data_IF_989675333157
#
_entry.id   IF_989675333157
#
_cell.length_a   1.000
_cell.length_b   1.000
_cell.length_c   1.000
_cell.angle_alpha   90.00
_cell.angle_beta   90.00
_cell.angle_gamma   90.00
#
_symmetry.space_group_name_H-M   'P 1'
#
loop_
_entity.id
_entity.type
_entity.pdbx_description
1 polymer ?
#
# COMPACT_ATOMS: atom_id res chain seq x y z
N UNK A 1 20.68 -17.55 -5.97
CA UNK A 1 19.76 -16.54 -4.84
C UNK A 1 18.59 -16.38 -5.86
N UNK A 2 17.35 -16.13 -6.03
CA UNK A 2 16.05 -16.01 -6.31
C UNK A 2 16.08 -14.71 -6.31
N UNK A 3 14.84 -13.63 -7.44
CA UNK A 3 14.76 -12.49 -8.00
C UNK A 3 13.72 -11.85 -6.16
N UNK A 4 13.61 -12.63 -5.87
CA UNK A 4 12.45 -12.38 -4.71
C UNK A 4 13.52 -12.28 -3.39
N UNK A 5 14.68 -13.37 -3.34
CA UNK A 5 15.23 -13.36 -2.15
C UNK A 5 16.13 -11.96 -2.75
N UNK A 6 16.08 -11.52 -3.85
CA UNK A 6 17.18 -10.34 -3.53
C UNK A 6 16.69 -8.90 -3.61
N UNK A 7 15.43 -9.01 -4.14
CA UNK A 7 14.22 -7.74 -3.88
C UNK A 7 14.23 -7.29 -1.81
N UNK A 8 13.90 -8.75 -1.46
CA UNK A 8 13.68 -8.67 -0.27
C UNK A 8 14.89 -8.14 0.66
N UNK A 9 16.21 -8.42 0.52
CA UNK A 9 17.38 -7.87 0.79
C UNK A 9 18.04 -6.66 0.53
N UNK A 10 17.89 -6.26 -0.95
CA UNK A 10 17.88 -5.04 -1.38
C UNK A 10 17.05 -3.77 -0.83
N UNK A 11 16.10 -4.10 -0.32
CA UNK A 11 15.15 -3.22 0.11
C UNK A 11 14.83 -3.17 2.13
N UNK A 12 15.79 -4.34 2.36
CA UNK A 12 15.58 -4.99 3.81
C UNK A 12 15.59 -3.32 4.66
N UNK A 13 16.93 -2.42 4.75
CA UNK A 13 16.80 -1.39 5.10
C UNK A 13 15.41 -0.11 5.29
N UNK A 14 15.23 0.14 3.49
CA UNK A 14 13.65 0.87 3.76
C UNK A 14 12.66 0.42 4.28
N UNK A 15 12.11 -0.68 4.43
CA UNK A 15 11.23 -1.49 5.16
C UNK A 15 11.65 -1.37 6.44
N UNK A 16 13.08 -1.93 7.16
CA UNK A 16 12.90 -1.59 8.33
C UNK A 16 12.75 -0.26 9.05
N UNK A 17 13.54 0.97 8.09
CA UNK A 17 12.74 2.32 8.20
C UNK A 17 11.24 2.57 8.61
N UNK A 18 10.94 2.25 7.63
CA UNK A 18 9.16 1.99 7.52
C UNK A 18 8.37 1.40 8.85
N UNK A 19 8.72 0.14 9.00
CA UNK A 19 8.28 -0.53 10.13
C UNK A 19 8.90 0.41 11.45
N UNK A 20 9.88 0.90 11.51
CA UNK A 20 10.07 1.70 13.09
C UNK A 20 9.37 2.80 13.10
N UNK A 21 8.84 3.88 11.85
CA UNK A 21 7.84 4.64 12.06
C UNK A 21 6.90 5.11 13.48
N UNK A 22 7.13 5.85 13.98
CA UNK A 22 6.81 6.56 15.56
C UNK A 22 5.33 5.77 15.83
N UNK A 23 4.73 6.40 14.66
CA UNK A 23 2.75 6.26 14.28
C UNK A 23 3.19 4.59 14.67
N UNK A 24 3.51 3.05 14.52
CA UNK A 24 3.28 2.11 14.70
C UNK A 24 3.59 1.62 16.03
N UNK A 25 4.44 2.39 16.34
CA UNK A 25 4.80 1.92 17.74
C UNK A 25 3.60 2.78 18.96
N UNK A 26 2.72 3.99 18.23
CA UNK A 26 2.01 4.21 18.77
C UNK A 26 0.72 4.16 18.86
N UNK A 27 -0.02 2.86 18.14
CA UNK A 27 -1.10 2.46 17.18
C UNK A 27 -0.39 1.20 18.15
N UNK A 28 0.12 0.36 18.20
CA UNK A 28 0.61 -0.85 19.03
C UNK A 28 0.57 -0.63 20.75
N UNK A 29 0.84 0.82 21.04
CA UNK A 29 0.45 1.26 22.64
C UNK A 29 -0.55 1.65 22.61
N UNK A 30 -1.71 1.47 21.64
CA UNK A 30 -2.86 1.94 21.70
C UNK A 30 -3.05 3.29 21.89
N UNK A 31 -2.27 4.52 21.64
CA UNK A 31 -2.39 5.51 21.55
C UNK A 31 -3.12 6.34 20.05
N UNK A 32 -3.89 5.86 20.00
CA UNK A 32 -4.89 6.40 19.07
C UNK A 32 -6.10 7.24 18.72
N UNK A 33 -5.77 8.13 18.18
CA UNK A 33 -7.58 9.05 18.29
C UNK A 33 -8.08 8.71 16.75
N UNK A 34 -9.35 8.95 16.87
CA UNK A 34 -9.88 8.83 15.68
C UNK A 34 -9.40 9.81 14.48
N UNK A 35 -9.23 11.13 14.66
CA UNK A 35 -8.90 12.09 13.59
C UNK A 35 -7.38 11.34 13.09
N UNK A 36 -6.64 10.80 13.61
CA UNK A 36 -5.57 10.19 13.15
C UNK A 36 -5.53 8.91 12.09
N UNK A 37 -6.99 8.05 12.76
CA UNK A 37 -7.30 6.98 12.05
C UNK A 37 -8.04 7.50 10.63
N UNK A 38 -8.96 8.53 10.69
CA UNK A 38 -9.48 9.27 9.66
C UNK A 38 -8.42 9.62 8.69
N UNK A 39 -7.45 10.28 8.80
CA UNK A 39 -6.61 10.90 8.24
C UNK A 39 -5.45 9.87 7.52
N UNK A 40 -5.37 8.73 8.34
CA UNK A 40 -4.78 7.63 7.71
C UNK A 40 -5.40 6.96 6.57
N UNK A 41 -6.75 6.58 6.71
CA UNK A 41 -7.63 6.22 5.79
C UNK A 41 -7.62 6.76 4.96
N UNK A 42 -7.88 8.47 4.74
CA UNK A 42 -8.28 9.07 3.91
C UNK A 42 -6.81 9.39 2.62
N UNK A 43 -5.14 9.17 3.66
CA UNK A 43 -4.20 9.07 2.68
C UNK A 43 -4.54 7.67 1.61
N UNK A 44 -5.06 6.79 2.48
CA UNK A 44 -4.99 5.42 1.90
C UNK A 44 -5.62 5.45 0.96
N UNK A 45 -6.64 5.86 0.93
CA UNK A 45 -8.05 5.85 0.01
C UNK A 45 -7.47 6.21 -1.20
N UNK A 46 -6.60 7.53 -1.46
CA UNK A 46 -5.98 7.97 -2.44
C UNK A 46 -4.82 7.23 -3.34
N UNK A 47 -4.23 6.45 -2.62
CA UNK A 47 -3.34 5.29 -3.37
C UNK A 47 -4.27 4.06 -4.02
N UNK A 48 -4.98 3.77 -3.05
CA UNK A 48 -5.93 2.92 -3.13
C UNK A 48 -7.07 2.62 -4.34
N UNK A 49 -7.20 4.09 -4.60
CA UNK A 49 -8.61 4.19 -5.95
C UNK A 49 -7.70 4.33 -7.22
N UNK A 50 -6.42 4.82 -6.79
CA UNK A 50 -5.10 4.13 -7.92
C UNK A 50 -4.51 3.04 -8.61
N UNK A 51 -4.62 1.83 -7.45
CA UNK A 51 -4.06 0.70 -7.58
C UNK A 51 -4.92 0.08 -8.83
N UNK A 52 -6.15 -0.28 -9.64
CA UNK A 52 -6.34 -0.62 -10.29
C UNK A 52 -6.23 -0.02 -11.68
N UNK A 53 -6.24 1.14 -11.95
CA UNK A 53 -5.83 2.17 -12.69
C UNK A 53 -4.30 1.65 -13.08
N UNK A 54 -3.17 2.12 -11.97
CA UNK A 54 -1.63 1.63 -12.46
C UNK A 54 -1.78 0.23 -12.99
N UNK A 55 -2.80 -0.97 -12.42
CA UNK A 55 -2.50 -2.03 -12.89
C UNK A 55 -2.80 -2.31 -14.36
N UNK A 56 -3.72 -1.76 -14.69
CA UNK A 56 -4.31 -1.35 -16.09
C UNK A 56 -3.03 -0.56 -17.40
N UNK A 57 -2.46 0.38 -16.58
CA UNK A 57 -1.47 1.13 -17.42
C UNK A 57 -0.30 0.57 -17.52
N UNK A 58 0.34 -0.31 -16.04
CA UNK A 58 1.35 -1.60 -16.52
C UNK A 58 0.93 -2.64 -17.43
N UNK A 59 0.03 -3.42 -17.36
CA UNK A 59 -0.60 -4.46 -18.18
C UNK A 59 -0.67 -3.81 -19.70
N UNK A 60 -1.13 -3.16 -20.22
CA UNK A 60 -1.55 -2.25 -21.15
C UNK A 60 0.02 -2.10 -22.00
N UNK A 61 0.67 -2.02 -21.40
CA UNK A 61 2.55 -1.62 -21.78
C UNK A 61 3.65 -2.96 -21.80
N UNK A 62 3.32 -3.90 -21.33
CA UNK A 62 4.09 -5.06 -21.38
C UNK A 62 3.82 -5.86 -22.39
N UNK A 63 4.85 -6.38 -23.13
CA UNK A 63 5.32 -6.90 -24.32
C UNK A 63 4.89 -8.58 -24.19
N UNK A 64 4.30 -8.96 -25.54
CA UNK A 64 4.17 -10.29 -25.49
C UNK A 64 5.09 -11.32 -24.96
N UNK A 65 6.53 -10.95 -24.65
CA UNK A 65 7.62 -11.55 -23.68
C UNK A 65 6.59 -11.49 -22.13
N UNK A 66 5.92 -10.59 -21.72
CA UNK A 66 5.40 -10.80 -20.48
C UNK A 66 4.17 -11.23 -20.47
N UNK A 67 3.29 -11.91 -21.48
CA UNK A 67 1.94 -12.61 -21.31
C UNK A 67 2.12 -13.25 -19.85
N UNK A 68 2.77 -14.10 -19.00
CA UNK A 68 2.15 -14.83 -17.57
C UNK A 68 2.50 -13.39 -16.81
N UNK A 69 3.15 -12.16 -16.84
CA UNK A 69 2.97 -10.95 -15.91
C UNK A 69 1.79 -10.65 -15.89
N UNK A 70 1.23 -10.95 -17.32
CA UNK A 70 0.09 -9.95 -17.42
C UNK A 70 -1.19 -10.47 -16.99
N UNK A 71 -0.98 -12.21 -17.23
CA UNK A 71 -2.01 -13.23 -16.53
C UNK A 71 -2.20 -12.55 -14.87
N UNK A 72 -1.14 -11.91 -13.98
CA UNK A 72 -1.16 -12.21 -12.80
C UNK A 72 -1.44 -10.49 -12.79
N UNK A 73 -1.14 -9.93 -13.42
CA UNK A 73 -2.15 -8.78 -13.05
C UNK A 73 -3.63 -8.98 -13.51
N UNK A 74 -3.98 -9.84 -14.16
CA UNK A 74 -5.25 -9.73 -14.31
C UNK A 74 -5.93 -10.52 -13.08
N UNK A 75 -4.92 -11.14 -12.34
CA UNK A 75 -5.72 -11.96 -11.36
C UNK A 75 -5.49 -10.63 -10.26
N UNK A 76 -4.65 -9.96 -10.29
CA UNK A 76 -4.81 -8.60 -9.16
C UNK A 76 -5.83 -7.58 -9.27
N UNK A 77 -6.19 -7.30 -10.62
CA UNK A 77 -7.33 -6.55 -11.42
C UNK A 77 -8.81 -7.03 -10.15
N UNK A 78 -8.70 -8.18 -10.67
CA UNK A 78 -9.94 -8.57 -10.37
C UNK A 78 -9.94 -8.47 -8.51
N UNK A 79 -8.94 -8.71 -7.86
CA UNK A 79 -8.80 -8.92 -6.55
C UNK A 79 -9.13 -7.50 -6.02
N UNK A 80 -8.26 -6.32 -6.58
CA UNK A 80 -8.04 -5.27 -5.71
C UNK A 80 -9.27 -4.08 -6.06
N UNK A 81 -10.48 -5.28 -6.90
CA UNK A 81 -11.62 -3.92 -7.79
C UNK A 81 -12.32 -3.65 -6.95
N UNK A 82 -12.69 -2.51 -6.64
CA UNK A 82 -13.47 -1.76 -5.58
C UNK A 82 -12.95 -1.16 -4.12
N UNK A 83 -12.04 -1.93 -3.75
CA UNK A 83 -11.26 -1.86 -2.06
C UNK A 83 -11.21 -0.38 -1.79
N UNK A 84 -11.24 0.33 -2.64
CA UNK A 84 -11.30 2.23 -2.26
C UNK A 84 -12.55 2.21 -2.29
N UNK A 85 -14.01 1.34 -2.61
CA UNK A 85 -14.88 2.17 -1.74
C UNK A 85 -15.02 1.22 0.11
N UNK A 86 -14.12 0.05 0.34
CA UNK A 86 -14.25 -0.51 1.87
C UNK A 86 -13.61 0.84 2.54
N UNK A 87 -12.92 1.52 2.30
CA UNK A 87 -11.88 2.65 2.61
C UNK A 87 -12.51 3.73 2.72
N UNK A 88 -13.57 4.11 2.32
CA UNK A 88 -14.83 5.07 2.13
C UNK A 88 -15.65 4.66 2.71
N UNK A 89 -16.17 3.34 3.06
CA UNK A 89 -16.92 2.96 4.35
C UNK A 89 -16.95 2.74 5.71
N UNK A 90 -15.12 2.72 5.75
CA UNK A 90 -14.93 2.31 7.21
C UNK A 90 -14.82 4.04 7.75
N UNK A 91 -14.29 5.04 6.55
CA UNK A 91 -14.03 6.51 6.96
C UNK A 91 -15.60 6.62 7.57
N UNK A 92 -16.80 6.62 6.73
CA UNK A 92 -18.31 6.77 7.37
C UNK A 92 -18.28 5.93 8.68
N UNK A 93 -18.00 4.74 8.73
CA UNK A 93 -18.38 4.41 10.23
C UNK A 93 -17.10 4.48 11.12
N UNK A 94 -16.29 5.50 10.88
CA UNK A 94 -15.67 6.15 11.70
C UNK A 94 -16.02 7.58 11.99
N UNK A 95 -17.24 7.95 11.13
CA UNK A 95 -17.87 9.82 11.77
C UNK A 95 -17.43 10.51 10.25
N UNK A 96 -16.13 10.21 9.75
CA UNK A 96 -15.62 11.26 8.89
C UNK A 96 -16.58 11.17 7.52
N UNK A 97 -16.18 12.12 6.88
CA UNK A 97 -16.91 12.73 5.51
C UNK A 97 -16.25 12.15 4.03
N UNK A 98 -17.08 11.03 3.89
CA UNK A 98 -16.47 10.68 2.40
C UNK A 98 -16.21 10.45 1.17
N UNK A 99 -17.32 11.22 0.86
CA UNK A 99 -17.53 12.52 -0.19
C UNK A 99 -16.90 13.58 -0.60
N UNK A 100 -15.90 13.85 0.89
CA UNK A 100 -15.48 15.23 0.99
C UNK A 100 -13.46 14.15 0.48
N UNK A 101 -13.37 13.58 0.88
CA UNK A 101 -12.64 12.66 0.65
C UNK A 101 -11.85 12.00 -0.90
N UNK A 102 -13.31 11.44 -1.24
CA UNK A 102 -13.48 10.96 -3.00
C UNK A 102 -13.28 12.91 -3.88
N UNK A 103 -13.86 13.61 -3.41
CA UNK A 103 -13.65 14.91 -4.10
C UNK A 103 -12.33 15.55 -3.78
N UNK A 104 -11.74 15.01 -2.66
CA UNK A 104 -10.61 15.98 -2.21
C UNK A 104 -8.69 15.81 -3.11
N UNK A 105 -7.82 16.11 -2.12
CA UNK A 105 -6.11 15.70 -3.01
C UNK A 105 -5.93 15.12 -1.92
N UNK A 106 -4.69 14.27 -2.33
CA UNK A 106 -4.09 13.46 -1.41
C UNK A 106 -2.95 14.28 -0.92
N UNK A 107 -2.70 13.91 0.60
CA UNK A 107 -1.02 14.55 0.81
C UNK A 107 -0.21 14.37 0.02
N UNK A 108 0.76 15.59 0.23
CA UNK A 108 2.28 15.73 -0.93
C UNK A 108 3.06 14.03 -0.90
N UNK A 109 3.15 13.13 -0.30
CA UNK A 109 3.96 11.83 -0.58
C UNK A 109 2.90 10.86 -0.87
N UNK A 110 2.15 11.05 -0.94
CA UNK A 110 1.01 10.33 -1.55
C UNK A 110 0.76 10.61 -3.29
N UNK A 111 0.41 11.83 -2.84
CA UNK A 111 0.41 12.51 -4.25
C UNK A 111 1.72 12.06 -5.21
N UNK A 112 2.89 12.50 -5.06
CA UNK A 112 4.26 12.45 -5.10
C UNK A 112 4.26 10.57 -5.43
N UNK A 113 3.74 9.87 -4.76
CA UNK A 113 3.60 8.45 -4.97
C UNK A 113 2.92 8.44 -6.12
N UNK A 114 1.57 8.36 -6.23
CA UNK A 114 1.13 8.38 -7.63
C UNK A 114 1.65 8.65 -8.76
N UNK A 115 1.97 10.18 -8.65
CA UNK A 115 2.19 10.60 -10.30
C UNK A 115 3.82 9.67 -10.67
N UNK A 116 4.69 9.57 -9.55
CA UNK A 116 6.35 9.14 -9.54
C UNK A 116 5.70 7.39 -10.41
N UNK A 117 4.31 6.70 -9.93
CA UNK A 117 4.32 5.28 -10.13
C UNK A 117 3.86 5.52 -11.52
N UNK A 118 3.06 6.34 -12.26
CA UNK A 118 2.33 6.37 -13.31
C UNK A 118 3.92 6.56 -14.27
N UNK A 119 4.64 8.09 -14.16
CA UNK A 119 6.08 8.52 -14.77
C UNK A 119 7.05 7.14 -14.91
N UNK A 120 6.99 6.45 -13.66
CA UNK A 120 7.99 5.06 -13.95
C UNK A 120 7.33 4.26 -15.04
N UNK A 121 5.49 3.69 -15.10
CA UNK A 121 5.12 2.52 -15.86
C UNK A 121 5.47 2.97 -17.04
N UNK A 122 4.74 4.44 -17.19
CA UNK A 122 4.29 5.09 -18.44
C UNK A 122 5.57 5.24 -19.87
N UNK A 123 6.85 5.65 -18.88
CA UNK A 123 8.20 6.62 -19.78
C UNK A 123 9.07 5.49 -19.04
N UNK A 124 9.19 4.52 -18.22
CA UNK A 124 10.42 4.12 -17.89
C UNK A 124 10.28 2.19 -18.16
N UNK A 125 10.06 1.56 -17.51
CA UNK A 125 9.54 0.77 -17.35
C UNK A 125 8.63 -0.13 -16.52
N UNK A 126 7.36 -0.96 -17.08
CA UNK A 126 5.96 -0.97 -16.64
C UNK A 126 6.33 -2.02 -15.99
N UNK A 127 7.28 -2.80 -15.72
CA UNK A 127 7.59 -3.57 -14.07
C UNK A 127 7.76 -3.17 -13.01
N UNK A 128 7.89 -1.55 -12.65
CA UNK A 128 8.19 -0.97 -11.85
C UNK A 128 6.96 -1.10 -11.03
N UNK A 129 5.52 -1.00 -11.68
CA UNK A 129 4.47 -1.32 -10.85
C UNK A 129 4.59 -2.44 -9.60
N UNK A 130 5.42 -3.41 -9.74
CA UNK A 130 5.53 -4.61 -8.35
C UNK A 130 6.55 -4.08 -7.53
N UNK A 131 7.24 -3.52 -7.77
CA UNK A 131 7.60 -2.00 -6.23
C UNK A 131 6.85 -1.38 -5.82
N UNK A 132 5.60 -1.43 -5.87
CA UNK A 132 4.70 -0.97 -4.60
C UNK A 132 3.79 -2.06 -4.19
N UNK A 133 3.83 -3.26 -5.38
CA UNK A 133 3.12 -4.56 -5.16
C UNK A 133 3.88 -5.06 -3.60
N UNK A 134 4.91 -4.62 -3.77
CA UNK A 134 6.37 -5.20 -3.09
C UNK A 134 5.85 -4.54 -1.84
N UNK A 135 5.69 -3.57 -1.30
CA UNK A 135 5.66 -2.23 0.14
C UNK A 135 4.04 -2.60 0.30
N UNK A 136 3.01 -2.95 -0.13
CA UNK A 136 1.86 -3.21 0.51
C UNK A 136 1.42 -4.52 0.68
N UNK A 137 2.02 -5.61 0.11
CA UNK A 137 2.09 -6.88 0.11
C UNK A 137 3.19 -7.55 1.37
N UNK A 138 4.52 -6.61 1.25
CA UNK A 138 5.21 -6.98 2.20
C UNK A 138 5.25 -6.49 3.89
N UNK A 139 4.71 -5.12 3.69
CA UNK A 139 4.53 -4.52 4.99
C UNK A 139 3.07 -4.47 5.53
N UNK A 140 1.93 -4.22 4.75
CA UNK A 140 0.64 -4.14 5.67
C UNK A 140 0.30 -5.09 5.75
N UNK A 141 0.42 -6.37 5.63
CA UNK A 141 -0.04 -8.33 6.43
C UNK A 141 0.80 -8.22 7.56
N UNK A 142 1.83 -7.70 7.96
CA UNK A 142 2.81 -8.07 9.58
C UNK A 142 1.72 -7.49 10.47
N UNK A 143 1.74 -5.81 10.25
CA UNK A 143 0.82 -5.12 10.76
C UNK A 143 -0.52 -4.83 10.86
N UNK A 144 -1.16 -5.01 10.22
CA UNK A 144 -2.32 -4.45 9.77
C UNK A 144 -3.55 -4.79 10.82
N UNK A 145 -3.62 -6.41 10.56
CA UNK A 145 -4.83 -6.98 11.55
C UNK A 145 -4.57 -6.78 12.93
N UNK A 146 -2.79 -6.36 13.38
CA UNK A 146 -3.09 -5.72 15.14
C UNK A 146 -3.21 -4.51 15.24
N UNK A 147 -3.14 -3.75 14.23
CA UNK A 147 -3.06 -2.07 14.38
C UNK A 147 -5.06 -2.06 14.13
N UNK A 148 -5.84 -3.07 13.24
CA UNK A 148 -6.98 -3.06 13.29
C UNK A 148 -8.24 -3.11 14.82
N UNK A 149 -7.01 -4.50 14.85
CA UNK A 149 -7.99 -4.64 16.45
C UNK A 149 -7.90 -3.86 17.56
N UNK A 150 -6.27 -3.30 17.42
CA UNK A 150 -6.18 -2.19 18.27
C UNK A 150 -7.12 -0.46 18.26
N UNK A 151 -7.12 -0.51 16.77
CA UNK A 151 -8.13 0.80 16.30
C UNK A 151 -9.42 0.80 16.93
N UNK A 152 -10.28 -0.49 16.56
CA UNK A 152 -11.29 -1.19 17.21
C UNK A 152 -11.59 -1.00 18.68
N UNK A 153 -10.59 -1.70 19.40
CA UNK A 153 -10.46 -1.39 21.19
C UNK A 153 -10.47 0.38 21.51
N UNK A 154 -9.57 0.63 21.19
CA UNK A 154 -9.10 2.25 21.34
C UNK A 154 -10.30 3.00 21.18
N UNK A 155 -10.98 2.99 19.95
CA UNK A 155 -11.83 4.12 19.72
C UNK A 155 -13.54 3.46 19.55
N UNK A 156 -13.43 2.19 20.42
CA UNK A 156 -15.15 1.12 20.35
C UNK A 156 -15.45 1.71 19.21
N UNK A 157 -14.99 1.11 18.32
CA UNK A 157 -15.53 0.79 16.79
C UNK A 157 -15.87 -0.34 16.42
N UNK A 158 -16.57 -0.59 15.74
CA UNK A 158 -17.20 -1.69 15.38
C UNK A 158 -16.41 -1.97 14.28
N UNK A 159 -16.12 -3.55 13.74
CA UNK A 159 -15.33 -4.30 12.74
C UNK A 159 -15.65 -3.80 11.39
N UNK A 160 -17.25 -2.98 10.80
CA UNK A 160 -17.41 -2.56 10.18
C UNK A 160 -16.83 -0.85 9.72
N UNK A 161 -15.49 -0.50 10.80
CA UNK A 161 -14.59 0.80 10.42
C UNK A 161 -13.43 -0.37 10.19
N UNK A 162 -13.07 -1.37 10.09
CA UNK A 162 -11.60 -1.74 9.96
C UNK A 162 -11.64 -2.41 8.85
N UNK A 163 -12.71 -2.57 7.88
CA UNK A 163 -12.67 -3.65 6.74
C UNK A 163 -11.40 -3.62 5.91
N UNK A 164 -10.74 -2.12 5.23
CA UNK A 164 -9.34 -2.20 4.34
C UNK A 164 -8.65 -2.86 4.94
N UNK A 165 -7.88 -2.11 6.63
CA UNK A 165 -7.43 -3.15 7.59
C UNK A 165 -7.02 -4.57 7.40
N UNK A 166 -8.44 -5.00 7.69
CA UNK A 166 -8.58 -6.33 7.89
C UNK A 166 -8.54 -7.50 6.40
N UNK A 167 -9.14 -6.83 5.24
CA UNK A 167 -8.74 -7.65 4.31
C UNK A 167 -7.37 -7.58 3.30
N UNK A 168 -6.15 -6.59 4.36
CA UNK A 168 -5.05 -6.68 3.90
C UNK A 168 -4.11 -7.65 4.95
N UNK A 169 -4.62 -7.65 6.11
CA UNK A 169 -4.26 -8.54 7.05
C UNK A 169 -5.08 -10.60 7.44
N UNK A 170 -5.52 -10.78 6.34
CA UNK A 170 -6.29 -12.06 6.34
C UNK A 170 -6.13 -12.89 5.61
N UNK A 171 -6.03 -12.05 3.95
CA UNK A 171 -5.32 -12.66 2.54
C UNK A 171 -3.74 -13.05 2.84
N UNK A 172 -3.24 -13.23 3.96
CA UNK A 172 -1.60 -13.32 3.97
C UNK A 172 -0.59 -13.94 3.29
N UNK A 173 -0.72 -15.44 3.19
CA UNK A 173 -0.03 -16.00 3.03
C UNK A 173 0.01 -16.54 1.57
N UNK A 174 -1.17 -16.71 0.97
CA UNK A 174 -1.77 -16.54 -0.38
C UNK A 174 -0.79 -15.82 -1.33
N UNK A 175 -0.83 -14.41 -0.94
CA UNK A 175 -0.34 -13.53 -1.53
C UNK A 175 0.87 -13.24 -2.25
N UNK A 176 1.30 -13.35 -0.75
CA UNK A 176 2.89 -13.46 -0.52
C UNK A 176 3.53 -14.70 -0.91
N UNK A 177 3.29 -15.38 -1.46
CA UNK A 177 3.95 -17.02 -2.05
C UNK A 177 3.08 -16.54 -3.74
N UNK A 178 2.20 -16.12 -4.00
CA UNK A 178 1.86 -15.48 -5.26
C UNK A 178 2.64 -14.65 -5.84
N UNK A 179 3.15 -13.78 -5.43
CA UNK A 179 4.27 -12.88 -5.61
C UNK A 179 5.33 -13.37 -5.57
N UNK A 180 5.78 -14.11 -4.80
CA UNK A 180 6.99 -14.46 -4.61
C UNK A 180 7.58 -15.25 -5.34
N UNK A 181 6.65 -16.21 -5.95
CA UNK A 181 6.63 -17.19 -7.49
C UNK A 181 6.91 -16.58 -8.22
N UNK A 182 5.57 -15.46 -8.62
CA UNK A 182 6.23 -14.38 -9.99
C UNK A 182 7.33 -13.78 -10.40
N UNK A 183 7.86 -12.82 -9.31
CA UNK A 183 9.07 -12.24 -8.74
C UNK A 183 10.54 -13.55 -9.28
N UNK A 184 10.19 -14.53 -9.26
CA UNK A 184 10.89 -15.31 -9.23
C UNK A 184 11.16 -15.84 -10.95
N UNK A 185 10.12 -15.70 -11.14
CA UNK A 185 9.85 -15.70 -12.83
C UNK A 185 10.47 -15.02 -13.70
N UNK A 186 11.00 -13.77 -13.24
CA UNK A 186 11.69 -12.41 -14.08
C UNK A 186 12.88 -12.55 -13.55
N UNK A 187 13.32 -12.36 -14.87
CA UNK A 187 14.63 -12.75 -15.45
C UNK A 187 15.30 -11.61 -15.64
N UNK A 188 14.95 -11.14 -16.38
CA UNK A 188 15.49 -9.69 -16.87
C UNK A 188 16.24 -8.80 -16.44
N UNK A 189 17.10 -8.06 -16.16
CA UNK A 189 17.94 -7.59 -15.28
C UNK A 189 17.65 -6.06 -15.27
N UNK A 190 16.79 -5.28 -15.89
CA UNK A 190 16.24 -4.30 -16.44
C UNK A 190 15.16 -4.04 -15.20
N UNK A 191 13.91 -5.08 -15.85
CA UNK A 191 13.00 -5.04 -14.67
C UNK A 191 13.44 -5.56 -13.46
N UNK A 192 14.29 -6.39 -13.06
CA UNK A 192 14.62 -6.64 -11.84
C UNK A 192 15.25 -5.25 -11.07
N UNK A 193 15.81 -4.76 -12.20
CA UNK A 193 16.71 -3.00 -11.30
C UNK A 193 15.43 -2.15 -10.91
N UNK A 194 14.64 -2.22 -12.15
CA UNK A 194 13.28 -1.57 -12.28
C UNK A 194 12.13 -1.23 -11.11
N UNK A 195 12.05 -2.96 -10.38
CA UNK A 195 11.05 -3.06 -9.40
C UNK A 195 12.05 -2.73 -8.30
N UNK A 196 13.31 -3.27 -7.96
CA UNK A 196 13.88 -2.40 -6.38
C UNK A 196 13.99 -0.95 -6.71
N UNK A 197 14.09 -0.41 -7.49
CA UNK A 197 13.97 1.17 -7.54
C UNK A 197 13.12 1.75 -6.76
N UNK A 198 11.94 1.51 -7.61
CA UNK A 198 10.88 1.67 -7.31
C UNK A 198 9.84 1.05 -5.99
N UNK A 199 10.29 -0.14 -5.35
CA UNK A 199 9.86 -0.30 -3.95
C UNK A 199 11.23 0.56 -3.06
N UNK A 200 12.14 0.74 -3.03
CA UNK A 200 12.59 1.81 -2.08
C UNK A 200 11.77 3.40 -2.33
N UNK A 201 11.57 3.36 -3.45
CA UNK A 201 10.67 4.89 -3.31
C UNK A 201 9.50 4.69 -3.08
N UNK A 202 8.71 3.99 -3.08
CA UNK A 202 7.21 3.85 -1.97
C UNK A 202 7.31 3.06 -1.10
N UNK A 203 8.65 2.94 -0.03
CA UNK A 203 8.70 2.70 1.08
C UNK A 203 9.06 4.15 1.51
N UNK A 204 9.77 5.03 0.97
CA UNK A 204 10.57 6.06 1.31
C UNK A 204 9.07 7.02 1.89
N UNK A 205 8.30 7.21 0.02
CA UNK A 205 7.14 8.19 0.55
C UNK A 205 6.47 7.49 1.30
N UNK A 206 5.79 6.37 1.52
CA UNK A 206 4.80 5.84 2.56
C UNK A 206 5.37 5.83 3.72
N UNK A 207 6.35 6.01 4.09
CA UNK A 207 6.90 6.44 5.35
C UNK A 207 6.62 7.98 5.65
N UNK A 208 7.19 8.97 4.57
CA UNK A 208 6.68 10.03 4.92
C UNK A 208 5.06 10.49 5.16
N UNK A 209 4.33 9.62 4.57
CA UNK A 209 3.01 9.33 5.10
C UNK A 209 3.04 9.14 6.16
N UNK A 210 3.55 8.29 6.91
CA UNK A 210 3.06 7.62 8.06
C UNK A 210 3.80 9.04 9.09
N UNK A 211 4.94 9.78 8.65
CA UNK A 211 5.34 10.68 9.66
C UNK A 211 4.31 11.58 10.03
N UNK A 212 3.77 12.24 8.61
CA UNK A 212 2.84 13.03 8.64
C UNK A 212 1.87 13.01 9.43
N UNK A 213 1.48 11.83 9.68
CA UNK A 213 -0.11 11.23 10.86
C UNK A 213 0.91 11.69 12.39
N UNK A 214 2.06 11.19 12.55
CA UNK A 214 2.57 11.56 13.63
C UNK A 214 2.92 12.62 13.95
N UNK A 215 2.20 13.52 13.37
CA UNK A 215 2.87 15.45 13.54
C UNK A 215 1.38 16.13 13.54
N UNK A 216 0.28 15.33 13.52
CA UNK A 216 -1.15 16.41 13.62
C UNK A 216 -1.19 16.64 15.37
N UNK A 217 -0.63 18.01 15.09
CA UNK A 217 -0.95 18.45 16.71
C UNK A 217 -2.43 18.97 16.88
N UNK A 218 -3.31 18.23 16.15
CA UNK A 218 -4.80 18.20 16.80
C UNK A 218 -5.11 17.36 17.53
N UNK A 219 -4.17 16.85 18.32
CA UNK A 219 -5.07 15.64 20.04
C UNK A 219 -5.40 16.97 20.72
N UNK A 220 -5.97 17.04 21.76
CA UNK A 220 -6.74 18.01 23.08
C UNK A 220 -5.76 17.07 23.79
N UNK A 221 -5.47 17.92 24.53
CA UNK A 221 -4.20 16.98 25.97
C UNK A 221 -5.37 16.33 26.10
#
# INVERSE_FOLDING_TARGET
MSFYQELQKQTAEDRQRLLASPIIARCQQGDISRAMYIHFLTQAYYHVSHTVPLLMCAGSRLGASHEAVRGAIAEYIDEEYGHQEWILNDIRTCGGDAEKVRNGTPGLPIEMMIAYLYYRIERINPMSLFGMVQVLEGTSVSIASAVAAQVEHTLALPEQATTYLRSHGELDQGHLRFFASLMDTITDKDDQTAIIHTARRVYNLYGQMLEQLGNDANEPA
#
